data_IF_111438381209
#
_entry.id   IF_111438381209
#
_cell.length_a   1.000
_cell.length_b   1.000
_cell.length_c   1.000
_cell.angle_alpha   90.00
_cell.angle_beta   90.00
_cell.angle_gamma   90.00
#
_symmetry.space_group_name_H-M   'P 1'
#
loop_
_entity.id
_entity.type
_entity.pdbx_description
1 polymer ?
#
# COMPACT_ATOMS: atom_id res chain seq x y z
N UNK A 1 10.09 -17.16 20.62
CA UNK A 1 10.89 -16.61 19.42
C UNK A 1 11.45 -15.22 19.39
N UNK A 2 12.34 -14.52 19.11
CA UNK A 2 13.01 -13.48 18.83
C UNK A 2 12.70 -13.40 17.19
N UNK A 3 12.45 -12.02 17.46
CA UNK A 3 12.64 -11.47 15.88
C UNK A 3 13.18 -10.33 15.82
N UNK A 4 13.98 -9.96 14.88
CA UNK A 4 15.46 -9.13 14.52
C UNK A 4 15.04 -8.80 13.03
N UNK A 5 14.75 -7.39 12.29
CA UNK A 5 14.70 -6.97 11.62
C UNK A 5 15.34 -5.81 11.00
N UNK A 6 15.55 -5.41 9.98
CA UNK A 6 16.21 -4.20 9.72
C UNK A 6 15.42 -3.61 8.33
N UNK A 7 14.72 -2.77 8.32
CA UNK A 7 14.06 -1.91 7.21
C UNK A 7 15.09 -0.43 6.44
N UNK A 8 15.44 -0.46 5.36
CA UNK A 8 16.21 0.67 5.19
C UNK A 8 15.09 1.03 3.85
N UNK A 9 15.08 2.34 3.77
CA UNK A 9 14.61 2.68 2.79
C UNK A 9 14.97 4.33 1.37
N UNK A 10 15.39 4.33 0.60
CA UNK A 10 15.53 5.95 0.31
C UNK A 10 14.43 6.41 -0.66
N UNK A 11 14.01 7.87 -0.40
CA UNK A 11 12.88 8.25 -1.40
C UNK A 11 13.90 9.72 -1.50
N UNK A 12 12.98 10.21 -2.69
CA UNK A 12 13.93 11.61 -3.33
C UNK A 12 12.19 12.65 -3.19
N UNK A 13 12.81 13.92 -3.07
CA UNK A 13 11.99 14.93 -2.68
C UNK A 13 10.96 14.83 -4.08
N UNK A 14 9.54 15.34 -4.07
CA UNK A 14 9.38 14.99 -4.81
C UNK A 14 9.81 16.18 -6.31
N UNK A 15 9.67 16.06 -7.53
CA UNK A 15 10.14 16.77 -8.13
C UNK A 15 9.26 17.09 -9.16
N UNK A 16 9.04 18.70 -9.18
CA UNK A 16 7.94 19.22 -9.86
C UNK A 16 8.11 18.90 -11.97
N UNK A 17 7.72 18.42 -12.46
CA UNK A 17 7.75 18.01 -13.80
C UNK A 17 6.52 19.54 -14.46
N UNK A 18 7.32 20.62 -14.31
CA UNK A 18 6.37 22.03 -14.80
C UNK A 18 5.38 22.69 -13.83
N UNK A 19 4.00 23.20 -13.97
CA UNK A 19 3.24 23.60 -13.44
C UNK A 19 2.46 22.90 -12.93
N UNK A 20 2.08 21.67 -13.45
CA UNK A 20 1.24 20.99 -13.10
C UNK A 20 1.47 19.42 -12.75
N UNK A 21 2.57 18.86 -13.06
CA UNK A 21 2.66 17.25 -12.96
C UNK A 21 4.08 17.54 -11.62
N UNK A 22 4.01 16.30 -10.85
CA UNK A 22 4.75 16.17 -9.83
C UNK A 22 5.23 14.77 -9.92
N UNK A 23 6.24 14.18 -9.68
CA UNK A 23 7.29 13.01 -10.10
C UNK A 23 7.41 12.91 -8.33
N UNK A 24 7.74 11.12 -8.06
CA UNK A 24 7.63 10.99 -6.75
C UNK A 24 8.54 9.18 -6.65
N UNK A 25 9.18 9.12 -6.35
CA UNK A 25 10.51 7.74 -6.57
C UNK A 25 10.52 7.56 -4.68
N UNK A 26 10.53 6.12 -4.63
CA UNK A 26 11.14 5.33 -3.81
C UNK A 26 11.22 4.30 -3.80
N UNK A 27 12.89 3.74 -2.88
CA UNK A 27 13.02 2.34 -3.54
C UNK A 27 13.58 1.92 -1.78
N UNK A 28 13.49 0.73 -1.40
CA UNK A 28 13.68 -0.08 0.08
C UNK A 28 13.66 -1.03 -0.38
N UNK A 29 14.66 -1.87 0.97
CA UNK A 29 14.97 -2.96 0.88
C UNK A 29 14.67 -3.22 2.52
N UNK A 30 14.09 -4.29 2.80
CA UNK A 30 14.05 -5.07 4.71
C UNK A 30 14.19 -6.66 4.39
N UNK A 31 14.82 -6.67 5.30
CA UNK A 31 15.40 -8.05 6.04
C UNK A 31 15.26 -8.94 7.08
N UNK A 32 14.02 -9.88 7.51
CA UNK A 32 13.99 -9.63 8.71
C UNK A 32 14.47 -11.17 8.97
N UNK A 33 15.23 -11.68 9.99
CA UNK A 33 15.44 -12.84 10.51
C UNK A 33 14.02 -13.25 11.82
N UNK A 34 14.06 -14.76 11.57
CA UNK A 34 13.09 -15.12 12.38
C UNK A 34 14.14 -16.43 12.94
N UNK A 35 14.49 -16.05 14.20
CA UNK A 35 15.01 -17.10 15.31
C UNK A 35 14.01 -17.86 16.37
N UNK A 36 13.97 -19.47 15.71
CA UNK A 36 12.96 -20.15 17.02
C UNK A 36 13.46 -20.80 17.91
N UNK A 37 13.77 -20.88 18.87
CA UNK A 37 14.06 -21.69 20.14
C UNK A 37 12.84 -22.04 20.81
N UNK A 38 12.78 -23.28 20.14
CA UNK A 38 11.61 -24.28 20.48
C UNK A 38 11.33 -25.54 21.67
N UNK A 39 11.59 -25.45 22.53
CA UNK A 39 11.45 -25.93 23.88
C UNK A 39 9.97 -27.30 24.26
N UNK A 40 10.51 -27.97 23.18
CA UNK A 40 9.13 -29.15 23.47
C UNK A 40 9.45 -30.56 23.02
N UNK A 41 8.87 -31.53 23.85
CA UNK A 41 8.94 -32.80 22.60
C UNK A 41 8.11 -33.48 21.65
N UNK A 42 8.35 -32.03 21.06
CA UNK A 42 6.84 -32.60 19.50
C UNK A 42 7.61 -32.55 18.03
N UNK A 43 8.37 -33.75 17.71
CA UNK A 43 9.35 -33.35 16.66
C UNK A 43 8.77 -33.09 15.26
N UNK A 44 7.23 -33.01 15.16
CA UNK A 44 6.83 -32.70 13.89
C UNK A 44 6.81 -30.88 14.40
N UNK A 45 7.17 -30.48 15.07
CA UNK A 45 7.22 -28.82 15.31
C UNK A 45 8.65 -28.35 15.17
N UNK A 46 9.80 -29.45 15.83
CA UNK A 46 10.65 -29.26 15.54
C UNK A 46 11.31 -29.10 13.94
N UNK A 47 11.01 -30.02 13.05
CA UNK A 47 11.15 -29.70 12.06
C UNK A 47 11.08 -28.47 11.16
N UNK A 48 10.28 -28.12 11.71
CA UNK A 48 9.16 -26.96 10.69
C UNK A 48 9.95 -25.23 11.45
N UNK A 49 10.71 -25.48 12.71
CA UNK A 49 11.09 -24.35 13.49
C UNK A 49 13.00 -24.36 13.64
N UNK A 50 13.72 -25.18 13.24
CA UNK A 50 14.79 -25.25 13.50
C UNK A 50 15.88 -24.87 12.83
N UNK A 51 15.67 -24.05 11.89
CA UNK A 51 15.76 -22.99 10.93
C UNK A 51 15.89 -21.67 11.38
N UNK A 52 17.17 -20.91 11.36
CA UNK A 52 17.39 -18.92 11.16
C UNK A 52 16.46 -19.18 9.89
N UNK A 53 15.56 -18.42 9.49
CA UNK A 53 15.34 -18.26 8.16
C UNK A 53 15.09 -16.88 8.17
N UNK A 54 15.29 -16.83 6.99
CA UNK A 54 15.65 -15.04 6.58
C UNK A 54 14.40 -14.56 5.24
N UNK A 55 13.82 -13.50 5.62
CA UNK A 55 12.81 -12.96 4.49
C UNK A 55 13.49 -11.70 4.26
N UNK A 56 13.10 -11.59 3.28
CA UNK A 56 14.20 -10.93 1.95
C UNK A 56 12.83 -10.27 1.34
N UNK A 57 12.81 -8.36 1.86
CA UNK A 57 11.79 -7.63 0.60
C UNK A 57 12.30 -6.43 -0.01
N UNK A 58 12.25 -6.64 -1.49
CA UNK A 58 12.80 -5.58 -2.07
C UNK A 58 11.72 -4.95 -2.38
N UNK A 59 11.52 -3.04 -2.92
CA UNK A 59 10.59 -2.81 -3.83
C UNK A 59 11.29 -0.99 -4.09
N UNK A 60 10.81 -0.69 -5.08
CA UNK A 60 10.72 0.02 -5.65
C UNK A 60 9.41 0.84 -5.72
N UNK A 61 9.02 2.04 -5.98
CA UNK A 61 7.72 2.71 -6.38
C UNK A 61 8.15 4.02 -7.13
N UNK A 62 7.17 4.13 -8.46
CA UNK A 62 7.27 5.15 -9.12
C UNK A 62 6.00 5.94 -8.73
N UNK A 63 5.68 6.95 -9.09
CA UNK A 63 4.80 8.25 -9.11
C UNK A 63 4.47 9.25 -9.91
N UNK A 64 3.55 9.62 -10.66
CA UNK A 64 2.90 10.91 -10.77
C UNK A 64 1.32 10.91 -11.02
N UNK A 65 1.88 12.06 -10.17
CA UNK A 65 0.31 12.93 -10.07
C UNK A 65 0.71 14.51 -11.02
N UNK A 66 -0.57 14.83 -11.60
CA UNK A 66 -1.62 15.99 -11.76
C UNK A 66 -2.09 16.84 -11.10
N UNK A 67 -2.17 17.75 -11.30
CA UNK A 67 -3.78 18.92 -10.27
C UNK A 67 -3.75 20.04 -11.68
N UNK A 68 -4.50 19.83 -12.20
CA UNK A 68 -5.41 21.12 -13.12
C UNK A 68 -6.78 21.91 -12.17
N UNK A 69 -6.06 23.04 -11.95
CA UNK A 69 -8.22 23.39 -11.43
C UNK A 69 -8.38 22.32 -10.24
N UNK A 70 -9.78 21.89 -10.52
CA UNK A 70 -10.82 21.28 -9.99
C UNK A 70 -10.67 19.44 -9.87
N UNK A 71 -9.23 19.55 -11.09
CA UNK A 71 -9.07 17.99 -11.41
C UNK A 71 -7.91 17.57 -11.05
N UNK A 72 -7.26 16.33 -9.99
CA UNK A 72 -5.99 15.73 -9.81
C UNK A 72 -6.45 14.32 -10.38
N UNK A 73 -5.06 13.71 -10.85
CA UNK A 73 -4.87 12.34 -11.52
C UNK A 73 -3.59 12.12 -10.93
N UNK A 74 -3.35 10.65 -10.68
CA UNK A 74 -2.13 10.32 -10.56
C UNK A 74 -2.14 8.49 -10.92
N UNK A 75 -1.11 8.19 -11.06
CA UNK A 75 -0.32 6.89 -11.23
C UNK A 75 0.97 6.30 -10.75
N UNK A 76 0.84 5.10 -10.01
CA UNK A 76 1.61 4.80 -9.32
C UNK A 76 1.99 3.47 -9.14
N UNK A 77 3.46 2.80 -9.45
CA UNK A 77 3.32 1.32 -9.97
C UNK A 77 4.31 1.25 -8.62
N UNK A 78 4.22 0.35 -8.15
CA UNK A 78 4.91 -0.61 -7.13
C UNK A 78 4.99 -1.56 -7.66
N UNK A 79 6.96 -2.12 -7.85
CA UNK A 79 7.70 -3.63 -7.82
C UNK A 79 7.90 -4.25 -6.41
N UNK A 80 6.96 -5.08 -5.87
CA UNK A 80 7.75 -5.24 -4.62
C UNK A 80 8.23 -7.32 -5.27
N UNK A 81 9.33 -7.43 -4.46
CA UNK A 81 9.73 -8.94 -4.11
C UNK A 81 10.21 -9.29 -3.19
N UNK A 82 9.63 -10.48 -2.98
CA UNK A 82 9.90 -10.89 -1.62
C UNK A 82 10.04 -12.49 -1.79
N UNK A 83 11.19 -12.54 -1.27
CA UNK A 83 12.05 -13.71 -1.10
C UNK A 83 12.13 -14.69 0.22
N UNK A 84 12.32 -15.80 0.23
CA UNK A 84 12.56 -16.04 1.66
C UNK A 84 11.51 -16.82 2.45
N UNK A 85 11.63 -17.39 4.00
CA UNK A 85 10.26 -17.76 4.31
C UNK A 85 9.94 -16.93 5.50
N UNK A 86 8.44 -17.38 5.69
CA UNK A 86 8.02 -17.11 7.73
C UNK A 86 7.40 -18.03 7.88
N UNK A 87 7.79 -18.21 9.29
CA UNK A 87 6.65 -18.82 10.09
C UNK A 87 5.38 -18.73 10.22
N UNK A 88 4.49 -17.47 9.42
CA UNK A 88 3.32 -17.32 9.88
C UNK A 88 2.52 -18.11 9.00
N UNK A 89 1.57 -19.19 9.09
CA UNK A 89 0.83 -19.59 7.85
C UNK A 89 0.07 -18.61 7.24
N UNK A 90 -0.21 -17.56 7.84
CA UNK A 90 -1.42 -16.58 7.01
C UNK A 90 -0.33 -15.26 6.22
N UNK A 91 1.05 -15.39 6.41
CA UNK A 91 1.99 -14.61 5.34
C UNK A 91 1.76 -15.40 3.93
N UNK A 92 1.04 -14.69 2.91
CA UNK A 92 1.30 -15.84 1.27
C UNK A 92 2.42 -14.47 0.92
N UNK A 93 3.66 -15.33 0.27
CA UNK A 93 4.50 -14.48 -0.09
C UNK A 93 4.08 -14.35 -1.60
N UNK A 94 3.89 -13.20 -2.26
CA UNK A 94 3.65 -13.05 -3.96
C UNK A 94 4.34 -11.73 -3.69
N UNK A 95 5.35 -11.73 -5.05
CA UNK A 95 5.79 -10.69 -5.78
C UNK A 95 4.78 -9.86 -6.17
N UNK A 96 4.49 -9.29 -5.88
CA UNK A 96 3.43 -8.14 -6.10
C UNK A 96 3.34 -6.48 -7.29
N UNK A 97 2.91 -6.56 -8.63
CA UNK A 97 3.26 -4.98 -8.90
C UNK A 97 2.20 -4.38 -8.87
N UNK A 98 1.84 -4.23 -8.24
CA UNK A 98 0.33 -3.09 -8.27
C UNK A 98 0.43 -1.80 -8.77
N UNK A 99 -0.18 -1.38 -9.61
CA UNK A 99 -0.08 -0.22 -10.45
C UNK A 99 -1.59 0.26 -10.14
N UNK A 100 -1.44 1.64 -9.00
CA UNK A 100 -2.45 2.36 -8.32
C UNK A 100 -2.69 3.08 -9.24
N UNK A 101 -4.11 3.79 -10.32
CA UNK A 101 -4.09 4.62 -10.76
C UNK A 101 -5.66 5.45 -10.43
N UNK A 102 -5.86 7.12 -10.81
CA UNK A 102 -7.09 7.18 -10.09
C UNK A 102 -7.16 8.68 -10.71
N UNK A 103 -8.33 9.32 -10.87
CA UNK A 103 -8.56 10.87 -10.54
C UNK A 103 -9.44 11.71 -9.42
N UNK A 104 -9.78 12.62 -9.29
CA UNK A 104 -10.17 13.37 -8.36
C UNK A 104 -11.06 14.57 -9.04
N UNK A 105 -12.26 15.26 -9.24
CA UNK A 105 -12.78 16.00 -9.20
C UNK A 105 -13.26 16.61 -7.69
N UNK A 106 -13.01 18.22 -7.64
CA UNK A 106 -13.57 18.67 -6.66
C UNK A 106 -14.89 19.33 -7.16
N UNK A 107 -16.15 19.30 -6.64
CA UNK A 107 -17.34 19.89 -7.04
C UNK A 107 -17.76 20.99 -6.73
N UNK A 108 -17.39 21.50 -5.36
CA UNK A 108 -17.13 22.35 -4.31
C UNK A 108 -16.07 22.48 -3.61
N UNK A 109 -15.71 23.52 -2.88
CA UNK A 109 -14.87 23.60 -2.06
C UNK A 109 -15.19 22.43 -1.00
N UNK A 110 -16.04 21.86 -0.63
CA UNK A 110 -16.30 21.12 0.49
C UNK A 110 -16.63 19.50 -0.21
N UNK A 111 -17.01 19.53 -1.78
CA UNK A 111 -17.08 18.13 -2.01
C UNK A 111 -16.43 17.60 -3.26
N UNK A 112 -16.05 16.40 -3.48
CA UNK A 112 -15.11 15.97 -4.16
C UNK A 112 -15.50 13.99 -4.41
N UNK A 113 -15.48 14.15 -5.87
CA UNK A 113 -15.69 12.65 -5.81
C UNK A 113 -14.06 12.33 -6.71
N UNK A 114 -13.87 10.41 -6.66
CA UNK A 114 -12.49 9.99 -6.99
C UNK A 114 -13.15 8.46 -7.69
N UNK A 115 -12.42 8.35 -8.46
CA UNK A 115 -12.46 6.94 -9.50
C UNK A 115 -10.82 6.49 -9.03
N UNK A 116 -11.13 5.58 -8.61
CA UNK A 116 -9.25 4.47 -8.52
C UNK A 116 -9.17 3.26 -8.71
N UNK A 117 -8.11 2.75 -9.30
CA UNK A 117 -7.79 1.30 -9.74
C UNK A 117 -6.73 0.80 -9.20
N UNK A 118 -6.67 -0.09 -8.80
CA UNK A 118 -5.41 -1.32 -8.33
C UNK A 118 -5.18 -2.32 -9.22
N UNK A 119 -4.82 -2.18 -10.10
CA UNK A 119 -4.14 -3.64 -11.16
C UNK A 119 -3.12 -4.08 -10.62
N UNK A 120 -3.17 -5.92 -11.08
CA UNK A 120 -1.76 -6.33 -10.59
C UNK A 120 -0.93 -6.27 -12.02
N UNK A 121 -0.15 -5.66 -12.44
CA UNK A 121 0.47 -6.09 -13.52
C UNK A 121 1.38 -7.14 -14.22
N UNK A 122 1.13 -7.92 -13.04
CA UNK A 122 1.83 -9.28 -13.24
C UNK A 122 0.60 -10.20 -13.69
N UNK A 123 -0.26 -9.94 -13.50
CA UNK A 123 -1.57 -10.80 -14.06
C UNK A 123 -2.23 -9.97 -14.80
N UNK A 124 -2.53 -9.10 -14.83
CA UNK A 124 -3.63 -8.38 -15.81
C UNK A 124 -4.94 -8.15 -14.61
N UNK A 125 -4.82 -8.59 -13.61
CA UNK A 125 -6.41 -8.35 -13.10
C UNK A 125 -6.39 -7.31 -11.94
N UNK A 126 -7.93 -6.47 -12.32
CA UNK A 126 -7.96 -5.63 -11.52
C UNK A 126 -8.45 -5.82 -9.74
N UNK A 127 -7.69 -5.82 -9.13
CA UNK A 127 -7.95 -6.17 -7.58
C UNK A 127 -8.98 -5.01 -6.56
N UNK A 128 -9.09 -4.08 -7.26
CA UNK A 128 -9.76 -3.06 -6.64
C UNK A 128 -10.45 -2.04 -7.87
N UNK A 129 -11.80 -1.68 -7.77
CA UNK A 129 -12.06 -0.35 -8.35
C UNK A 129 -12.97 0.60 -7.79
N UNK A 130 -12.58 1.48 -6.79
CA UNK A 130 -13.31 1.88 -6.12
C UNK A 130 -13.93 3.26 -6.23
N UNK A 131 -14.82 3.93 -6.20
CA UNK A 131 -15.77 5.06 -6.45
C UNK A 131 -16.19 5.59 -4.78
N UNK A 132 -15.57 6.82 -4.78
CA UNK A 132 -15.28 7.47 -3.35
C UNK A 132 -16.31 9.23 -3.48
N UNK A 133 -16.85 9.22 -2.65
CA UNK A 133 -17.43 10.64 -2.64
C UNK A 133 -16.74 11.16 -0.91
N UNK A 134 -16.30 12.43 -1.43
CA UNK A 134 -15.69 12.95 -0.04
C UNK A 134 -16.27 14.37 0.36
N UNK A 135 -16.86 14.63 1.70
CA UNK A 135 -17.50 15.84 1.54
C UNK A 135 -16.60 16.19 3.49
N UNK A 136 -16.46 17.57 3.36
CA UNK A 136 -15.38 18.47 4.24
C UNK A 136 -16.49 19.04 4.85
N UNK A 137 -16.60 18.54 5.98
CA UNK A 137 -17.76 18.80 6.86
C UNK A 137 -17.28 19.77 8.29
N UNK A 138 -17.21 20.95 8.62
CA UNK A 138 -16.47 22.12 8.99
C UNK A 138 -15.29 21.14 10.16
N UNK A 139 -15.76 20.78 11.00
CA UNK A 139 -15.25 19.78 12.20
C UNK A 139 -14.38 18.40 11.81
N UNK A 140 -15.08 17.87 11.11
CA UNK A 140 -14.86 16.27 10.51
C UNK A 140 -14.26 16.15 8.82
N UNK A 141 -13.64 15.18 8.12
CA UNK A 141 -14.16 14.77 7.11
C UNK A 141 -14.73 13.69 6.86
N UNK A 142 -16.05 13.36 5.90
CA UNK A 142 -15.91 12.10 5.87
C UNK A 142 -15.75 12.04 4.53
N UNK A 143 -16.01 10.32 4.39
CA UNK A 143 -16.11 9.42 3.12
C UNK A 143 -17.16 8.61 2.71
N UNK A 144 -17.58 8.27 2.02
CA UNK A 144 -18.15 6.80 2.00
C UNK A 144 -17.40 6.26 0.28
N UNK A 145 -17.09 4.85 0.28
CA UNK A 145 -16.46 4.50 -0.96
C UNK A 145 -17.11 2.66 -1.18
N UNK A 146 -17.25 2.95 -2.66
CA UNK A 146 -17.37 1.39 -3.20
C UNK A 146 -16.94 1.28 -3.26
N UNK A 147 -16.34 -0.34 -3.99
CA UNK A 147 -15.75 -1.04 -4.13
C UNK A 147 -16.10 -1.97 -5.50
N UNK A 148 -16.46 -2.05 -6.46
CA UNK A 148 -17.11 -2.87 -7.38
C UNK A 148 -16.40 -4.02 -7.50
N UNK A 149 -15.65 -4.42 -7.26
CA UNK A 149 -14.66 -6.08 -7.15
C UNK A 149 -14.85 -6.85 -6.19
N UNK A 150 -15.02 -6.17 -5.09
CA UNK A 150 -15.33 -7.01 -3.68
C UNK A 150 -16.88 -6.58 -3.00
N UNK A 151 -17.52 -5.84 -4.02
CA UNK A 151 -18.64 -6.06 -3.53
C UNK A 151 -18.97 -5.05 -2.28
N UNK A 152 -18.37 -4.30 -1.63
CA UNK A 152 -18.45 -4.00 -0.29
C UNK A 152 -18.50 -1.89 -0.43
N UNK A 153 -19.21 -2.00 0.28
CA UNK A 153 -19.51 -0.16 0.53
C UNK A 153 -18.72 0.33 2.00
N UNK A 154 -17.85 0.95 1.96
CA UNK A 154 -17.07 1.65 3.47
C UNK A 154 -17.25 2.94 3.69
N UNK A 155 -17.32 2.77 5.05
CA UNK A 155 -17.96 4.66 5.38
C UNK A 155 -16.69 5.11 6.74
N UNK A 156 -16.72 6.09 6.43
CA UNK A 156 -15.34 6.81 7.49
C UNK A 156 -16.14 8.07 7.85
N UNK A 157 -15.97 8.46 9.19
CA UNK A 157 -15.83 9.97 9.55
C UNK A 157 -14.58 10.15 10.60
N UNK A 158 -13.48 11.08 10.37
CA UNK A 158 -12.13 11.58 10.77
C UNK A 158 -12.59 13.17 11.20
N UNK A 159 -12.09 13.34 12.78
CA UNK A 159 -12.21 14.62 13.20
C UNK A 159 -10.91 15.16 12.51
N UNK A 160 -10.87 16.57 11.81
CA UNK A 160 -10.14 17.22 11.32
C UNK A 160 -8.74 17.44 12.12
N UNK A 161 -8.96 17.70 13.23
CA UNK A 161 -8.03 17.85 14.59
C UNK A 161 -7.45 16.87 15.19
N UNK A 162 -7.54 16.02 14.71
CA UNK A 162 -6.74 14.37 15.14
C UNK A 162 -5.37 14.41 14.23
N UNK A 163 -4.63 15.04 14.73
CA UNK A 163 -2.99 15.19 14.30
C UNK A 163 -2.49 13.53 14.44
N UNK A 164 -2.22 12.51 14.01
CA UNK A 164 -1.17 11.82 14.85
C UNK A 164 -0.14 11.36 14.18
#
# INVERSE_FOLDING_TARGET
GSYKGFDVYISGDPVKLGKFLTFNWRAGFSKDYYGYKYEGNNLRKKRLFDRNETRENKYYSLGLMGKYRAVSAWINYTNRSITGYTPYLYDTFSTTKPLNMGFRIELTPKDAISISWTIDVKNGDVDHRYYTYYRDMHSFYSWIRYDTVGKKTTFMIMPKDFRF
#
